data_IF_370716730735
#
_entry.id   IF_370716730735
#
_cell.length_a   1.000
_cell.length_b   1.000
_cell.length_c   1.000
_cell.angle_alpha   90.00
_cell.angle_beta   90.00
_cell.angle_gamma   90.00
#
_symmetry.space_group_name_H-M   'P 1'
#
loop_
_entity.id
_entity.type
_entity.pdbx_description
1 polymer ?
#
# COMPACT_ATOMS: atom_id res chain seq x y z
N UNK A 1 -4.53 1.71 -11.77
CA UNK A 1 -4.50 2.73 -12.15
C UNK A 1 -5.02 3.91 -11.17
N UNK A 2 -4.63 4.85 -10.56
CA UNK A 2 -4.45 6.27 -10.10
C UNK A 2 -5.33 7.32 -11.10
N UNK A 3 -6.12 7.74 -9.84
CA UNK A 3 -6.68 8.87 -10.28
C UNK A 3 -6.49 10.40 -8.92
N UNK A 4 -6.52 11.41 -8.76
CA UNK A 4 -6.87 12.80 -8.42
C UNK A 4 -7.58 13.77 -8.72
N UNK A 5 -8.55 13.80 -7.27
CA UNK A 5 -9.87 14.71 -7.75
C UNK A 5 -9.56 15.97 -7.48
N UNK A 6 -8.44 16.37 -6.52
CA UNK A 6 -7.88 17.54 -5.85
C UNK A 6 -8.10 17.77 -4.34
N UNK A 7 -8.32 16.34 -4.10
CA UNK A 7 -8.82 16.32 -2.22
C UNK A 7 -8.01 14.61 -2.38
N UNK A 8 -8.55 13.87 -2.75
CA UNK A 8 -8.47 12.70 -2.69
C UNK A 8 -7.34 12.15 -4.30
N UNK A 9 -6.70 11.00 -3.41
CA UNK A 9 -5.97 9.97 -4.71
C UNK A 9 -6.55 8.40 -3.92
N UNK A 10 -7.04 8.43 -5.57
CA UNK A 10 -7.86 6.80 -5.55
C UNK A 10 -6.71 5.88 -6.61
N UNK A 11 -6.31 5.27 -5.90
CA UNK A 11 -5.38 4.17 -6.61
C UNK A 11 -6.21 2.54 -6.38
N UNK A 12 -6.54 2.52 -7.79
CA UNK A 12 -7.08 0.65 -8.01
C UNK A 12 -5.87 0.04 -8.65
N UNK A 13 -5.58 -1.06 -7.51
CA UNK A 13 -4.27 -2.18 -7.88
C UNK A 13 -5.01 -3.18 -8.27
N UNK A 14 -5.18 -4.14 -9.46
CA UNK A 14 -5.17 -5.17 -9.78
C UNK A 14 -4.08 -6.52 -9.51
N UNK A 15 -4.52 -7.35 -8.37
CA UNK A 15 -3.52 -8.29 -7.86
C UNK A 15 -4.05 -9.52 -9.16
N UNK A 16 -2.71 -10.46 -9.81
CA UNK A 16 -3.00 -11.84 -10.20
C UNK A 16 -1.82 -12.24 -9.23
N UNK A 17 -2.59 -13.56 -9.00
CA UNK A 17 -1.26 -14.48 -7.94
C UNK A 17 -1.17 -15.68 -9.07
N UNK A 18 -0.32 -16.39 -8.52
CA UNK A 18 0.38 -17.45 -9.06
C UNK A 18 -0.28 -18.65 -9.14
N UNK A 19 -1.76 -18.88 -8.23
CA UNK A 19 -2.53 -20.05 -8.46
C UNK A 19 -3.81 -19.29 -9.59
N UNK A 20 -3.62 -18.09 -10.22
CA UNK A 20 -4.44 -17.56 -11.09
C UNK A 20 -5.88 -17.17 -10.31
N UNK A 21 -5.61 -16.31 -9.00
CA UNK A 21 -6.54 -15.71 -8.20
C UNK A 21 -6.19 -14.07 -8.46
N UNK A 22 -7.31 -13.26 -8.58
CA UNK A 22 -7.46 -12.04 -8.91
C UNK A 22 -7.86 -11.39 -7.49
N UNK A 23 -7.22 -10.19 -7.12
CA UNK A 23 -7.73 -9.22 -6.24
C UNK A 23 -7.60 -8.00 -6.81
N UNK A 24 -8.69 -7.26 -6.58
CA UNK A 24 -8.40 -5.97 -6.88
C UNK A 24 -8.47 -5.04 -5.08
N UNK A 25 -7.71 -3.98 -5.05
CA UNK A 25 -7.10 -3.67 -4.02
C UNK A 25 -7.46 -1.54 -4.69
N UNK A 26 -8.43 -1.08 -3.89
CA UNK A 26 -8.81 0.10 -3.86
C UNK A 26 -8.23 1.03 -2.81
N UNK A 27 -7.30 1.67 -2.88
CA UNK A 27 -7.06 2.15 -2.25
C UNK A 27 -7.35 4.31 -1.99
N UNK A 28 -7.93 4.69 -1.26
CA UNK A 28 -8.30 6.21 -1.55
C UNK A 28 -7.69 6.68 -0.01
N UNK A 29 -6.53 7.53 -0.67
CA UNK A 29 -5.75 8.50 0.08
C UNK A 29 -5.64 10.10 0.32
N UNK A 30 -5.69 10.67 1.41
CA UNK A 30 -6.12 11.91 1.89
C UNK A 30 -4.67 12.37 1.88
N UNK A 31 -4.45 13.99 1.84
CA UNK A 31 -3.23 14.63 2.06
C UNK A 31 -3.48 15.36 3.34
N UNK A 32 -2.82 15.29 4.83
CA UNK A 32 -2.45 15.84 5.35
C UNK A 32 -1.79 16.91 5.82
N UNK A 33 -1.13 17.19 7.02
CA UNK A 33 -0.85 18.67 6.96
C UNK A 33 0.85 17.86 6.47
N UNK A 34 1.50 19.66 5.90
CA UNK A 34 2.59 19.06 5.32
C UNK A 34 2.85 18.17 4.43
N UNK A 35 4.11 17.03 4.78
CA UNK A 35 4.37 15.89 4.00
C UNK A 35 3.15 14.65 4.48
N UNK A 36 2.35 14.56 5.44
CA UNK A 36 1.64 13.74 5.88
C UNK A 36 0.23 13.10 5.38
N UNK A 37 0.09 11.92 4.93
CA UNK A 37 -0.94 10.91 4.33
C UNK A 37 -1.97 10.46 5.32
N UNK A 38 -2.78 10.02 5.08
CA UNK A 38 -4.05 9.04 5.70
C UNK A 38 -4.77 8.27 4.56
N UNK A 39 -4.98 7.00 4.58
CA UNK A 39 -5.35 6.38 3.66
C UNK A 39 -6.30 5.35 4.41
N UNK A 40 -7.11 4.29 3.54
CA UNK A 40 -8.49 3.37 3.98
C UNK A 40 -8.20 2.47 2.37
N UNK A 41 -8.52 1.23 2.92
CA UNK A 41 -9.08 0.03 1.67
C UNK A 41 -9.62 -0.49 2.53
N UNK A 42 -10.21 -1.23 1.36
CA UNK A 42 -10.99 -2.75 2.01
C UNK A 42 -9.95 -3.26 3.04
N UNK A 43 -10.65 -4.00 4.11
CA UNK A 43 -9.87 -4.55 5.05
C UNK A 43 -8.84 -4.06 5.86
N UNK A 44 -8.59 -3.03 5.38
CA UNK A 44 -7.46 -1.94 6.66
C UNK A 44 -7.76 -1.87 8.04
N UNK A 45 -7.24 -2.06 9.03
CA UNK A 45 -7.98 -1.89 10.38
C UNK A 45 -7.36 -0.65 10.97
N UNK A 46 -8.49 0.80 11.10
CA UNK A 46 -8.18 1.67 11.38
C UNK A 46 -7.61 2.56 10.28
N UNK A 47 -6.58 3.76 10.16
CA UNK A 47 -5.90 4.03 8.82
C UNK A 47 -4.67 4.02 8.82
N UNK A 48 -4.23 3.85 7.71
CA UNK A 48 -3.12 3.56 7.19
C UNK A 48 -2.10 5.28 7.41
N UNK A 49 -1.30 5.17 7.80
CA UNK A 49 -0.87 6.35 8.06
C UNK A 49 0.89 6.64 6.89
N UNK A 50 1.00 7.69 6.30
CA UNK A 50 2.06 7.91 5.14
C UNK A 50 2.34 9.02 5.61
N UNK A 51 3.73 9.11 4.93
CA UNK A 51 4.75 10.77 5.50
C UNK A 51 5.72 10.16 3.73
N UNK A 52 6.01 11.55 3.49
CA UNK A 52 7.08 12.04 2.81
C UNK A 52 8.11 12.10 3.44
N UNK A 53 9.62 11.86 3.07
CA UNK A 53 10.38 12.29 3.35
C UNK A 53 11.38 12.53 2.13
N UNK A 54 11.70 13.30 1.55
CA UNK A 54 12.53 14.05 0.05
C UNK A 54 11.80 13.07 -1.06
N UNK A 55 12.46 11.97 -1.28
CA UNK A 55 11.96 11.10 -2.55
C UNK A 55 11.59 9.84 -1.95
N UNK A 56 11.15 9.09 -0.76
CA UNK A 56 10.82 8.72 0.06
C UNK A 56 9.50 8.89 0.32
N UNK A 57 8.51 7.94 0.59
CA UNK A 57 7.07 7.70 0.73
C UNK A 57 7.41 6.62 1.83
N UNK A 58 6.82 6.83 2.95
CA UNK A 58 6.57 5.41 3.98
C UNK A 58 5.19 5.43 3.78
N UNK A 59 4.47 3.87 3.57
CA UNK A 59 3.21 3.91 4.21
C UNK A 59 3.16 2.70 5.10
N UNK A 60 2.29 2.93 6.58
CA UNK A 60 2.23 2.18 7.85
C UNK A 60 0.70 1.71 8.32
N UNK A 61 0.62 0.35 7.77
CA UNK A 61 -1.11 0.03 7.88
C UNK A 61 -1.09 -1.51 8.66
N UNK A 62 -2.48 -1.56 9.23
CA UNK A 62 -2.48 -2.99 9.65
C UNK A 62 -3.93 -3.65 8.80
N UNK A 63 -3.84 -4.76 8.07
CA UNK A 63 -5.09 -5.35 7.14
C UNK A 63 -5.58 -6.74 7.33
N UNK A 64 -6.76 -7.44 7.32
CA UNK A 64 -7.07 -8.51 6.97
C UNK A 64 -6.86 -8.83 5.67
N UNK A 65 -6.02 -9.62 5.62
CA UNK A 65 -5.57 -9.92 4.03
C UNK A 65 -6.67 -11.43 3.93
N UNK A 66 -7.44 -11.65 3.12
CA UNK A 66 -8.32 -12.93 2.75
C UNK A 66 -7.32 -13.90 2.17
N UNK A 67 -7.05 -14.93 2.79
CA UNK A 67 -6.98 -16.30 2.37
C UNK A 67 -8.02 -17.62 2.25
N UNK A 68 -7.90 -18.34 1.94
CA UNK A 68 -8.42 -19.43 1.18
C UNK A 68 -9.44 -20.06 1.92
N UNK A 69 -8.78 -19.53 3.06
CA UNK A 69 -9.22 -20.83 4.92
C UNK A 69 -9.59 -19.53 6.07
N UNK A 70 -9.62 -18.35 5.27
CA UNK A 70 -10.48 -17.06 6.14
C UNK A 70 -9.35 -16.03 5.93
N UNK A 71 -9.48 -15.15 7.16
CA UNK A 71 -8.82 -13.98 6.63
C UNK A 71 -7.21 -13.83 7.73
N UNK A 72 -6.15 -13.41 7.67
CA UNK A 72 -5.24 -13.13 8.23
C UNK A 72 -5.01 -11.91 8.44
N UNK A 73 -5.14 -11.23 9.87
CA UNK A 73 -4.33 -9.77 10.10
C UNK A 73 -2.90 -9.77 10.45
N UNK A 74 -1.98 -9.08 9.72
CA UNK A 74 -1.18 -8.16 9.21
C UNK A 74 -0.69 -7.11 9.09
N UNK A 75 0.74 -6.85 9.48
CA UNK A 75 1.32 -5.55 9.49
C UNK A 75 1.58 -5.22 8.55
N UNK A 76 1.76 -3.55 7.65
CA UNK A 76 2.84 -3.82 6.75
C UNK A 76 3.25 -2.47 7.01
N UNK A 77 4.63 -2.50 6.31
CA UNK A 77 5.74 -1.41 6.86
C UNK A 77 6.31 -1.11 5.33
N UNK A 78 5.61 0.19 4.48
CA UNK A 78 6.16 -0.47 3.06
C UNK A 78 6.85 1.32 2.74
N UNK A 79 7.96 0.86 2.33
CA UNK A 79 9.03 2.29 1.66
C UNK A 79 9.19 2.28 0.30
N UNK A 80 8.73 3.21 -0.39
CA UNK A 80 8.46 3.61 -1.54
C UNK A 80 9.64 4.94 -2.37
N UNK A 81 10.62 4.56 -2.63
CA UNK A 81 10.95 5.16 -3.43
C UNK A 81 10.90 5.97 -4.91
N UNK A 82 10.69 7.13 -5.24
CA UNK A 82 10.74 7.42 -6.27
C UNK A 82 12.22 7.28 -7.18
N UNK A 83 12.31 6.18 -8.16
CA UNK A 83 12.92 6.06 -8.56
C UNK A 83 13.48 7.31 -9.74
N UNK A 84 12.84 7.46 -10.98
CA UNK A 84 12.60 8.48 -11.89
C UNK A 84 10.79 9.30 -11.69
N UNK A 85 10.74 10.02 -12.83
CA UNK A 85 9.48 10.70 -12.79
C UNK A 85 8.04 9.91 -13.16
N UNK A 86 8.91 8.39 -13.36
CA UNK A 86 7.69 7.61 -14.05
C UNK A 86 7.38 5.96 -13.46
N UNK A 87 8.75 6.24 -12.49
CA UNK A 87 8.65 5.36 -11.61
C UNK A 87 9.14 4.84 -9.97
N UNK A 88 8.44 3.75 -9.34
CA UNK A 88 8.46 3.99 -8.09
C UNK A 88 8.71 2.45 -7.42
N UNK A 89 10.08 2.32 -6.93
CA UNK A 89 10.62 0.70 -6.08
C UNK A 89 9.68 1.28 -4.60
N UNK A 90 8.93 -0.19 -4.75
CA UNK A 90 8.30 -0.35 -3.42
C UNK A 90 8.93 -1.54 -2.77
N UNK A 91 9.13 -1.48 -1.47
CA UNK A 91 9.39 -2.72 -0.40
C UNK A 91 8.71 -2.49 0.94
N UNK A 92 7.84 -3.53 0.81
CA UNK A 92 7.46 -3.96 1.70
C UNK A 92 7.21 -5.27 2.76
N UNK A 93 7.57 -4.42 4.30
CA UNK A 93 7.87 -5.79 5.30
C UNK A 93 6.54 -6.10 5.75
N UNK A 94 6.39 -7.36 5.83
CA UNK A 94 5.25 -7.76 6.29
C UNK A 94 5.65 -8.67 7.15
N UNK A 95 4.58 -8.11 9.00
CA UNK A 95 4.58 -8.84 10.09
C UNK A 95 3.45 -9.68 10.81
N UNK A 96 3.04 -10.23 11.76
CA UNK A 96 2.41 -10.75 12.16
C UNK A 96 2.60 -10.31 14.17
N UNK A 97 1.43 -9.99 14.46
CA UNK A 97 2.22 -9.97 16.34
C UNK A 97 3.51 -9.10 16.91
N UNK A 98 4.24 -8.29 15.40
CA UNK A 98 5.57 -8.36 15.77
C UNK A 98 6.60 -8.90 14.99
N UNK A 99 6.22 -10.44 14.79
CA UNK A 99 7.14 -11.31 13.99
C UNK A 99 7.65 -11.05 12.45
N UNK A 100 8.61 -10.77 12.24
CA UNK A 100 8.43 -10.58 10.32
C UNK A 100 7.60 -12.22 10.00
N UNK A 101 7.00 -12.17 8.72
CA UNK A 101 6.42 -12.97 8.08
C UNK A 101 6.79 -12.74 6.70
N UNK A 102 7.40 -12.02 6.07
CA UNK A 102 8.40 -11.90 4.60
C UNK A 102 7.90 -10.16 4.22
N UNK A 103 8.79 -10.08 3.38
CA UNK A 103 8.68 -8.82 2.14
C UNK A 103 8.23 -8.83 0.87
N UNK A 104 7.49 -8.15 0.26
CA UNK A 104 6.83 -8.15 -1.02
C UNK A 104 8.33 -6.52 -1.74
N UNK A 105 8.57 -6.88 -2.88
CA UNK A 105 9.08 -5.92 -3.77
C UNK A 105 8.05 -5.96 -5.12
N UNK A 106 7.60 -4.52 -5.30
CA UNK A 106 6.90 -4.30 -6.34
C UNK A 106 7.49 -2.83 -7.21
N UNK A 107 7.79 -2.88 -8.25
CA UNK A 107 7.74 -1.75 -9.23
C UNK A 107 6.48 -1.25 -9.55
N UNK A 108 6.20 -0.01 -9.27
CA UNK A 108 5.15 0.63 -10.47
C UNK A 108 5.81 1.72 -11.24
N UNK A 109 5.47 1.42 -12.63
CA UNK A 109 5.16 1.94 -13.34
C UNK A 109 4.13 2.98 -14.72
N UNK A 110 4.31 3.96 -14.47
CA UNK A 110 3.08 5.18 -15.43
C UNK A 110 3.97 4.70 -16.10
N UNK A 111 2.45 4.61 -17.42
CA UNK A 111 2.63 4.13 -18.77
C UNK A 111 1.92 5.35 -19.69
#
# INVERSE_FOLDING_TARGET
EGSWDGEALTLVEDFTYSDNTTEQRIWTLAKGEGDTWTGDAKGVIGEAKGKIEGDTFYWAYKIDLPLPDGEMRVSFDDYMWLLDDDRVLNIAYMSKWGFPLGQVTIMFEKL
#
